data_IF_810791944616
#
_entry.id   IF_810791944616
#
_cell.length_a   1.000
_cell.length_b   1.000
_cell.length_c   1.000
_cell.angle_alpha   90.00
_cell.angle_beta   90.00
_cell.angle_gamma   90.00
#
_symmetry.space_group_name_H-M   'P 1'
#
loop_
_entity.id
_entity.type
_entity.pdbx_description
1 polymer ?
#
# COMPACT_ATOMS: atom_id res chain seq x y z
N UNK A 1 -2.84 13.71 32.04
CA UNK A 1 -4.29 13.14 31.57
C UNK A 1 -3.63 12.36 30.15
N UNK A 2 -3.31 11.04 30.36
CA UNK A 2 -3.09 10.10 28.97
C UNK A 2 -4.60 10.24 28.47
N UNK A 3 -4.21 10.79 26.76
CA UNK A 3 -4.86 10.65 25.93
C UNK A 3 -5.15 9.67 25.62
N UNK A 4 -5.95 8.70 26.07
CA UNK A 4 -6.66 7.54 25.49
C UNK A 4 -6.71 7.65 23.90
N UNK A 5 -5.70 6.94 23.08
CA UNK A 5 -6.01 7.22 21.84
C UNK A 5 -7.31 6.39 21.44
N UNK A 6 -8.05 6.73 20.84
CA UNK A 6 -9.67 6.65 20.40
C UNK A 6 -9.30 5.25 19.34
N UNK A 7 -10.30 4.35 19.96
CA UNK A 7 -10.31 3.08 19.19
C UNK A 7 -10.80 3.54 17.33
N UNK A 8 -10.15 4.00 16.38
CA UNK A 8 -10.80 4.19 15.21
C UNK A 8 -12.14 3.30 14.62
N UNK A 9 -12.78 4.17 13.88
CA UNK A 9 -14.21 3.68 14.19
C UNK A 9 -13.99 2.59 12.84
N UNK A 10 -14.96 1.51 13.13
CA UNK A 10 -14.57 0.18 11.85
C UNK A 10 -15.72 0.66 10.57
N UNK A 11 -15.07 0.34 9.51
CA UNK A 11 -16.08 1.22 8.16
C UNK A 11 -16.18 -0.36 7.58
N UNK A 12 -17.26 -0.88 6.94
CA UNK A 12 -17.33 -2.02 6.31
C UNK A 12 -17.09 -1.31 4.50
N UNK A 13 -16.20 -1.45 4.35
CA UNK A 13 -15.84 -1.87 2.64
C UNK A 13 -16.04 -2.97 2.06
N UNK A 14 -15.87 -2.81 0.56
CA UNK A 14 -15.72 -4.43 0.08
C UNK A 14 -14.48 -4.28 -0.88
N UNK A 15 -13.41 -3.86 -0.39
CA UNK A 15 -11.99 -4.21 -0.70
C UNK A 15 -11.98 -5.52 -0.68
N UNK A 16 -11.17 -5.72 -0.76
CA UNK A 16 -9.91 -7.20 -0.60
C UNK A 16 -9.52 -7.17 0.40
N UNK A 17 -9.02 -8.59 1.04
CA UNK A 17 -8.17 -8.81 2.22
C UNK A 17 -8.97 -8.22 3.93
N UNK A 18 -7.90 -8.01 4.70
CA UNK A 18 -9.12 -7.98 6.04
C UNK A 18 -8.87 -6.42 6.41
N UNK A 19 -9.64 -6.36 7.56
CA UNK A 19 -9.26 -5.03 7.92
C UNK A 19 -7.56 -4.42 8.10
N UNK A 20 -7.79 -3.06 7.76
CA UNK A 20 -7.14 -2.25 7.88
C UNK A 20 -6.77 -0.90 8.14
N UNK A 21 -5.79 -0.48 8.85
CA UNK A 21 -6.14 1.19 8.90
C UNK A 21 -5.54 2.26 7.53
N UNK A 22 -6.76 3.45 8.03
CA UNK A 22 -6.09 4.63 7.15
C UNK A 22 -6.29 5.79 8.15
N UNK A 23 -5.54 6.58 7.85
CA UNK A 23 -5.10 7.56 8.76
C UNK A 23 -3.96 8.69 8.22
N UNK A 24 -3.89 9.74 8.73
CA UNK A 24 -2.74 11.03 8.70
C UNK A 24 -1.33 10.36 8.49
N UNK A 25 -0.65 10.57 7.46
CA UNK A 25 0.92 10.07 7.26
C UNK A 25 0.72 8.97 6.40
N UNK A 26 -0.47 8.79 5.86
CA UNK A 26 -0.44 7.79 4.88
C UNK A 26 -0.43 8.19 3.74
N UNK A 27 -0.20 7.58 2.23
CA UNK A 27 -0.14 8.12 1.31
C UNK A 27 -1.27 6.76 0.58
N UNK A 28 -2.38 6.85 -0.43
CA UNK A 28 -2.89 5.93 -0.75
C UNK A 28 -3.24 6.17 -1.96
N UNK A 29 -2.85 5.61 -3.13
CA UNK A 29 -2.71 5.72 -4.72
C UNK A 29 -4.42 4.41 -4.68
N UNK A 30 -5.63 4.85 -5.51
CA UNK A 30 -6.62 4.52 -5.76
C UNK A 30 -6.34 3.79 -7.51
N UNK A 31 -6.53 2.62 -7.75
CA UNK A 31 -6.21 2.11 -9.18
C UNK A 31 -7.21 1.85 -9.35
N UNK A 32 -7.93 2.86 -10.13
CA UNK A 32 -9.46 2.93 -10.94
C UNK A 32 -8.86 2.77 -12.94
N UNK A 33 -8.96 1.40 -12.67
CA UNK A 33 -8.54 0.89 -14.38
C UNK A 33 -9.78 0.22 -15.13
N UNK A 34 -9.69 0.74 -16.35
CA UNK A 34 -10.71 -0.52 -17.19
C UNK A 34 -9.77 -1.59 -17.27
N UNK A 35 -10.04 -3.01 -17.13
CA UNK A 35 -9.59 -3.91 -17.40
C UNK A 35 -8.89 -4.38 -18.20
N UNK A 36 -9.90 -3.87 -19.68
CA UNK A 36 -9.47 -3.84 -21.01
C UNK A 36 -8.53 -3.56 -21.50
N UNK A 37 -8.06 -2.29 -21.00
CA UNK A 37 -7.07 -1.85 -21.50
C UNK A 37 -5.62 -2.30 -21.20
N UNK A 38 -5.73 -3.07 -20.33
CA UNK A 38 -4.59 -3.38 -19.09
C UNK A 38 -3.84 -4.06 -20.27
N UNK A 39 -2.29 -3.91 -20.05
CA UNK A 39 -0.93 -4.46 -20.92
C UNK A 39 -0.73 -5.90 -20.62
N UNK A 40 -1.15 -6.56 -19.66
CA UNK A 40 -1.23 -7.58 -18.62
C UNK A 40 -2.79 -8.66 -18.35
N UNK A 41 -2.44 -9.63 -18.02
CA UNK A 41 -4.03 -10.01 -17.19
C UNK A 41 -4.09 -9.79 -16.29
N UNK A 42 -5.35 -8.98 -15.86
CA UNK A 42 -6.12 -8.54 -14.46
C UNK A 42 -5.80 -9.42 -13.18
N UNK A 43 -5.73 -10.80 -13.47
CA UNK A 43 -4.77 -11.37 -12.20
C UNK A 43 -3.52 -10.76 -11.87
N UNK A 44 -2.20 -10.29 -12.71
CA UNK A 44 -1.54 -10.35 -12.32
C UNK A 44 -1.37 -8.83 -12.20
N UNK A 45 -2.34 -7.72 -11.51
CA UNK A 45 -2.38 -6.61 -11.42
C UNK A 45 -1.85 -6.16 -10.02
N UNK A 46 -2.63 -6.92 -8.93
CA UNK A 46 -1.72 -6.72 -7.74
C UNK A 46 -0.29 -6.91 -7.75
N UNK A 47 -0.13 -7.65 -8.20
CA UNK A 47 1.39 -8.38 -8.37
C UNK A 47 2.48 -7.50 -8.64
N UNK A 48 1.72 -6.79 -9.93
CA UNK A 48 2.47 -5.62 -10.55
C UNK A 48 2.54 -4.60 -10.41
N UNK A 49 1.68 -4.08 -9.53
CA UNK A 49 1.59 -2.82 -8.60
C UNK A 49 2.28 -2.90 -7.52
N UNK A 50 2.71 -3.92 -6.77
CA UNK A 50 3.19 -4.14 -5.76
C UNK A 50 5.47 -4.40 -6.24
N UNK A 51 5.51 -5.16 -7.01
CA UNK A 51 6.69 -5.13 -8.20
C UNK A 51 7.31 -3.75 -8.60
N UNK A 52 5.94 -2.95 -8.99
CA UNK A 52 6.36 -1.89 -9.47
C UNK A 52 7.13 -0.76 -8.37
N UNK A 53 6.08 -1.04 -7.16
CA UNK A 53 6.30 -0.23 -5.49
C UNK A 53 7.60 -0.09 -5.14
N UNK A 54 8.19 -1.77 -5.16
CA UNK A 54 9.57 -1.96 -4.85
C UNK A 54 10.36 -2.04 -5.36
N UNK A 55 10.41 -1.82 -6.84
CA UNK A 55 11.55 -1.58 -7.71
C UNK A 55 11.57 0.28 -7.60
N UNK A 56 10.51 0.64 -7.43
CA UNK A 56 11.09 2.11 -7.13
C UNK A 56 11.41 2.70 -5.69
N UNK A 57 11.21 1.71 -4.90
CA UNK A 57 11.80 2.25 -3.67
C UNK A 57 13.21 1.45 -3.71
N UNK A 58 13.42 0.70 -4.49
CA UNK A 58 15.15 -0.21 -4.73
C UNK A 58 15.92 0.85 -5.14
N UNK A 59 15.31 1.40 -6.16
CA UNK A 59 15.59 3.02 -6.92
C UNK A 59 15.90 4.10 -6.07
N UNK A 60 15.69 4.09 -4.49
CA UNK A 60 16.06 5.00 -3.25
C UNK A 60 17.33 3.86 -2.46
N UNK A 61 17.65 3.05 -2.85
CA UNK A 61 18.59 2.06 -2.07
C UNK A 61 17.81 1.72 -0.99
N UNK A 62 16.25 1.04 -0.67
CA UNK A 62 15.81 0.78 0.12
C UNK A 62 15.45 -0.89 -0.17
N UNK A 63 15.89 -1.56 0.41
CA UNK A 63 15.42 -2.87 0.14
C UNK A 63 14.28 -2.94 0.73
N UNK A 64 13.80 -4.30 0.32
CA UNK A 64 12.57 -4.09 0.39
C UNK A 64 11.92 -5.76 0.28
N UNK A 65 10.51 -6.42 1.14
CA UNK A 65 10.27 -7.59 0.36
C UNK A 65 8.70 -7.65 0.20
N UNK A 66 8.31 -8.36 -1.01
CA UNK A 66 6.92 -8.24 -1.59
C UNK A 66 6.26 -9.87 -0.52
N UNK A 67 5.10 -9.89 -0.20
CA UNK A 67 4.57 -10.73 0.42
C UNK A 67 3.21 -10.83 -0.42
N UNK A 68 2.91 -11.56 -0.93
CA UNK A 68 1.78 -11.81 -1.86
C UNK A 68 0.42 -12.90 -0.89
N UNK A 69 0.90 -13.08 0.12
CA UNK A 69 0.09 -14.15 1.35
C UNK A 69 -0.94 -12.80 1.82
N UNK A 70 0.11 -11.70 2.41
CA UNK A 70 -0.38 -10.45 2.97
C UNK A 70 -0.63 -9.79 2.23
N UNK A 71 -0.77 -9.21 1.12
CA UNK A 71 -0.39 -8.46 0.28
C UNK A 71 -0.10 -7.02 0.34
N UNK A 72 1.36 -6.81 0.32
CA UNK A 72 1.73 -5.65 0.85
C UNK A 72 3.82 -5.52 0.40
N UNK A 73 4.57 -4.45 1.15
CA UNK A 73 6.00 -4.81 1.08
C UNK A 73 6.15 -4.32 2.29
N UNK A 74 7.56 -5.18 2.90
CA UNK A 74 7.96 -5.16 3.74
C UNK A 74 9.71 -4.63 4.52
N UNK A 75 9.85 -4.05 5.21
CA UNK A 75 11.13 -3.93 5.29
C UNK A 75 11.48 -4.44 6.72
N UNK A 76 12.39 -5.51 7.07
CA UNK A 76 12.76 -6.04 8.10
C UNK A 76 11.76 -6.61 9.04
N UNK A 77 10.54 -7.32 8.74
CA UNK A 77 9.43 -7.98 8.56
C UNK A 77 8.04 -7.07 8.92
N UNK A 78 8.68 -6.00 9.20
CA UNK A 78 7.51 -4.81 9.34
C UNK A 78 7.14 -4.12 8.04
N UNK A 79 5.40 -4.33 7.94
CA UNK A 79 5.21 -3.79 6.90
C UNK A 79 4.69 -1.93 6.77
N UNK A 80 5.74 -2.26 5.61
CA UNK A 80 5.47 -0.81 4.83
C UNK A 80 4.43 -0.10 4.53
N UNK A 81 3.84 -1.10 3.35
CA UNK A 81 2.82 -0.69 1.90
C UNK A 81 1.56 -2.03 2.45
N UNK A 82 0.29 -2.10 2.26
CA UNK A 82 -0.98 -3.15 2.11
C UNK A 82 -1.34 -2.76 0.90
N UNK A 83 -1.87 -3.34 0.28
CA UNK A 83 -2.66 -3.28 -1.01
C UNK A 83 -3.57 -4.36 -0.91
N UNK A 84 -5.03 -3.65 -1.03
CA UNK A 84 -6.07 -4.05 -1.14
C UNK A 84 -7.33 -4.08 -2.66
N UNK A 85 -7.35 -4.75 -3.67
CA UNK A 85 -8.02 -4.31 -5.10
C UNK A 85 -9.17 -5.27 -5.39
N UNK A 86 -10.20 -4.60 -5.70
CA UNK A 86 -11.45 -5.33 -6.10
C UNK A 86 -11.90 -5.31 -7.25
N UNK A 87 -12.34 -5.88 -8.28
CA UNK A 87 -13.07 -5.99 -9.52
C UNK A 87 -13.96 -6.31 -9.51
N UNK A 88 -14.85 -5.47 -10.29
CA UNK A 88 -16.07 -5.60 -10.44
C UNK A 88 -16.69 -4.69 -11.87
N UNK A 89 -17.26 -5.87 -12.72
CA UNK A 89 -17.70 -4.92 -13.79
C UNK A 89 -16.53 -4.67 -14.91
N UNK A 90 -15.78 -5.23 -15.34
CA UNK A 90 -14.31 -5.27 -15.54
C UNK A 90 -13.45 -3.45 -15.54
N UNK A 91 -13.66 -3.37 -14.05
CA UNK A 91 -12.98 -2.43 -13.45
C UNK A 91 -12.21 -2.78 -12.48
N UNK A 92 -10.70 -2.23 -11.90
CA UNK A 92 -10.29 -2.14 -10.54
C UNK A 92 -11.09 -1.13 -9.55
N UNK A 93 -10.91 -1.36 -8.37
CA UNK A 93 -11.71 -0.38 -7.28
C UNK A 93 -10.29 -0.49 -6.31
N UNK A 94 -10.19 0.74 -5.07
CA UNK A 94 -9.19 0.63 -3.97
C UNK A 94 -7.77 0.55 -4.75
N UNK A 95 -6.73 0.52 -3.88
CA UNK A 95 -5.78 0.53 -4.75
C UNK A 95 -4.16 -0.12 -3.01
N UNK A 96 -3.32 1.05 -3.23
CA UNK A 96 -2.23 0.68 -2.21
C UNK A 96 -2.10 1.83 -1.18
N UNK A 97 -1.56 1.27 -0.23
CA UNK A 97 -1.40 2.78 1.18
C UNK A 97 0.32 2.21 1.52
N UNK A 98 0.87 3.13 1.62
CA UNK A 98 2.19 3.30 2.02
C UNK A 98 2.37 3.97 3.79
N UNK A 99 3.02 3.85 3.87
CA UNK A 99 3.14 4.29 5.55
C UNK A 99 3.75 5.54 5.27
N UNK A 100 3.86 7.25 5.14
CA UNK A 100 5.29 7.53 5.19
C UNK A 100 5.65 8.15 6.82
N UNK A 101 4.79 9.08 7.31
CA UNK A 101 4.43 9.11 9.14
C UNK A 101 3.32 9.64 9.67
N UNK A 102 3.23 7.79 9.85
CA UNK A 102 2.40 6.98 10.55
C UNK A 102 1.83 6.87 12.20
N UNK A 103 0.97 7.08 12.63
CA UNK A 103 0.80 6.74 14.24
C UNK A 103 0.70 4.93 13.94
N UNK A 104 2.29 4.43 14.18
CA UNK A 104 2.24 3.22 14.55
C UNK A 104 1.43 2.41 15.69
N UNK A 105 1.31 3.40 16.48
CA UNK A 105 0.34 2.60 18.00
C UNK A 105 -0.62 2.37 17.41
N UNK A 106 -1.58 3.02 16.62
CA UNK A 106 -2.69 2.49 16.02
C UNK A 106 -2.77 1.61 15.40
N UNK A 107 -1.94 1.53 14.22
CA UNK A 107 -1.71 0.35 13.28
C UNK A 107 -1.83 -0.83 13.87
N UNK A 108 -0.85 -1.31 14.82
CA UNK A 108 -0.56 -1.59 15.80
C UNK A 108 -1.64 -3.13 16.64
N UNK A 109 -2.30 -1.96 17.41
CA UNK A 109 -3.41 -1.98 18.00
C UNK A 109 -4.74 -2.78 17.34
N UNK A 110 -4.83 -2.27 16.18
CA UNK A 110 -5.64 -3.01 15.19
C UNK A 110 -5.11 -4.60 14.48
N UNK A 111 -4.06 -4.80 14.50
CA UNK A 111 -3.62 -5.66 14.11
C UNK A 111 -3.80 -6.42 12.27
N UNK A 112 -3.84 -5.79 11.51
CA UNK A 112 -4.13 -5.83 10.20
C UNK A 112 -3.40 -7.42 9.54
N UNK A 113 -4.95 -8.21 8.90
CA UNK A 113 -4.72 -8.98 8.95
C UNK A 113 -4.91 -10.31 9.58
N UNK A 114 -5.15 -10.23 11.21
CA UNK A 114 -4.71 -10.67 12.06
C UNK A 114 -3.82 -11.47 12.51
N UNK A 115 -2.79 -11.15 11.94
CA UNK A 115 -1.21 -11.57 12.41
C UNK A 115 -0.89 -10.39 12.85
N UNK A 116 0.62 -10.78 13.78
CA UNK A 116 1.41 -10.23 14.80
C UNK A 116 2.15 -8.86 14.09
N UNK A 117 1.80 -9.06 13.16
CA UNK A 117 2.74 -8.33 12.01
C UNK A 117 2.71 -6.87 12.64
N UNK A 118 4.09 -6.44 12.85
CA UNK A 118 4.35 -4.79 13.21
C UNK A 118 4.08 -3.66 11.95
N UNK A 119 4.29 -2.93 11.96
CA UNK A 119 4.19 -1.90 10.61
C UNK A 119 4.80 -0.45 10.38
N UNK A 120 6.05 -0.14 9.85
CA UNK A 120 7.01 0.84 9.87
C UNK A 120 6.79 1.73 8.99
N UNK A 121 7.14 3.34 9.37
CA UNK A 121 7.17 4.51 8.10
C UNK A 121 8.21 4.34 7.59
N UNK A 122 8.07 5.11 5.92
CA UNK A 122 9.07 5.41 4.98
C UNK A 122 9.80 6.34 6.13
N UNK A 123 9.46 7.43 6.42
CA UNK A 123 10.69 8.19 7.21
C UNK A 123 11.12 7.88 8.40
N UNK A 124 11.18 6.24 9.07
CA UNK A 124 12.42 5.80 9.07
C UNK A 124 13.63 5.42 8.84
N UNK A 125 13.64 5.58 7.28
CA UNK A 125 14.45 5.23 6.37
C UNK A 125 15.23 5.51 4.76
N UNK A 126 13.83 6.56 4.76
CA UNK A 126 14.06 7.69 3.81
C UNK A 126 14.20 9.00 4.51
N UNK A 127 15.50 10.20 4.03
CA UNK A 127 14.59 11.17 3.83
C UNK A 127 14.23 11.88 2.63
N UNK A 128 13.48 11.56 2.37
CA UNK A 128 12.75 12.37 0.63
C UNK A 128 11.58 12.53 1.13
N UNK A 129 10.69 13.74 0.73
CA UNK A 129 9.70 14.35 0.61
C UNK A 129 8.67 13.22 0.12
N UNK A 130 7.54 13.37 0.89
CA UNK A 130 6.23 12.23 0.33
C UNK A 130 6.01 12.78 -1.08
N UNK A 131 5.87 13.99 -1.89
CA UNK A 131 5.52 14.37 -2.72
C UNK A 131 6.29 13.87 -3.52
N UNK A 132 7.56 13.85 -3.62
CA UNK A 132 8.57 13.78 -4.62
C UNK A 132 8.44 12.21 -4.94
N UNK A 133 8.53 11.49 -3.86
CA UNK A 133 8.20 9.67 -4.03
C UNK A 133 6.83 9.73 -4.50
N UNK A 134 5.74 10.27 -3.92
CA UNK A 134 4.15 10.13 -4.98
C UNK A 134 4.36 10.91 -6.29
N UNK A 135 4.88 11.50 -6.63
CA UNK A 135 5.37 11.95 -8.05
C UNK A 135 6.02 10.47 -8.66
N UNK A 136 7.15 10.56 -8.44
CA UNK A 136 8.26 8.83 -8.60
C UNK A 136 7.05 7.82 -9.07
N UNK A 137 5.79 7.65 -8.22
CA UNK A 137 5.40 6.03 -8.29
C UNK A 137 4.13 6.49 -9.07
N UNK A 138 3.47 7.51 -9.34
CA UNK A 138 2.68 8.14 -10.39
C UNK A 138 3.76 8.01 -11.48
N UNK A 139 4.85 8.10 -11.96
CA UNK A 139 5.02 7.73 -13.22
C UNK A 139 5.57 6.68 -13.41
N UNK A 140 6.19 6.14 -12.64
CA UNK A 140 6.17 4.18 -12.68
C UNK A 140 5.01 3.54 -12.91
N UNK A 141 3.91 4.10 -12.15
CA UNK A 141 2.48 2.92 -12.54
C UNK A 141 1.12 3.50 -13.94
N UNK A 142 2.11 4.64 -14.45
CA UNK A 142 1.48 5.09 -15.32
C UNK A 142 2.05 4.37 -16.28
N UNK A 143 3.76 4.26 -16.54
CA UNK A 143 4.57 2.89 -17.17
C UNK A 143 3.92 1.66 -17.28
N UNK A 144 3.78 1.19 -15.98
CA UNK A 144 3.28 -0.28 -15.80
C UNK A 144 2.03 0.01 -16.68
N UNK A 145 0.73 0.88 -16.27
CA UNK A 145 -0.49 0.48 -16.87
C UNK A 145 -0.85 0.72 -18.76
N UNK A 146 0.21 1.54 -18.57
CA UNK A 146 0.48 2.06 -20.70
C UNK A 146 1.38 1.73 -21.45
N UNK A 147 1.71 0.47 -20.96
CA UNK A 147 2.63 -0.21 -21.48
C UNK A 147 2.82 -1.10 -22.49
N UNK A 148 2.67 -1.43 -23.56
CA UNK A 148 2.31 -2.26 -24.45
C UNK A 148 3.19 -3.36 -25.27
#
# INVERSE_FOLDING_TARGET
>A
KEDKEATPPLIKTDRGGKITFHGPGQKIFYFILNLKYLPFKPTDLTRNILQTTSETLNSYSLENIINLKDPGIYINAKKLASVGMRIRKNYSYHGLSINFDTNLSTFNTIRPCGLDVQACNLNQYLDISIDDLTYDLIEQYKKLITKK
#
